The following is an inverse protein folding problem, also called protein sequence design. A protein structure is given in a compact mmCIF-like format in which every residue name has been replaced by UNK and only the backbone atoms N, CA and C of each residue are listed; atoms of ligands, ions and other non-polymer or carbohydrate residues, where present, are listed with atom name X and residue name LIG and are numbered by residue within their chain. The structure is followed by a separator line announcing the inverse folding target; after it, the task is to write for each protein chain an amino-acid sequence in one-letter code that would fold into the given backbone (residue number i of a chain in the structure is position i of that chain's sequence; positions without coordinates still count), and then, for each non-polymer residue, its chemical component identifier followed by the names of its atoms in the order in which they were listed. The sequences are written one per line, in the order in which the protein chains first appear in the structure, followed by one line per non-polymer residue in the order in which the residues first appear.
data_IF_660302283600
#
_entry.id   IF_660302283600
#
_cell.length_a   1.000
_cell.length_b   1.000
_cell.length_c   1.000
_cell.angle_alpha   90.00
_cell.angle_beta   90.00
_cell.angle_gamma   90.00
#
_symmetry.space_group_name_H-M   'P 1'
#
loop_
_entity.id
_entity.type
_entity.pdbx_description
1 polymer ?
#
# COMPACT_ATOMS: atom_id res chain seq x y z
N UNK A 1 -0.49 -19.29 16.60
CA UNK A 1 -1.81 -18.88 16.61
C UNK A 1 -2.56 -17.64 15.53
N UNK A 2 -2.86 -18.00 14.47
CA UNK A 2 -3.15 -16.88 12.87
C UNK A 2 -3.99 -15.86 13.53
N UNK A 3 -4.12 -14.85 13.66
CA UNK A 3 -5.28 -14.37 13.54
C UNK A 3 -5.32 -13.80 12.17
N UNK A 4 -6.01 -14.38 11.72
CA UNK A 4 -7.08 -14.16 10.25
C UNK A 4 -7.68 -12.62 10.62
N UNK A 5 -7.36 -11.53 9.73
CA UNK A 5 -7.77 -10.71 9.30
C UNK A 5 -8.81 -10.65 8.55
N UNK A 6 -10.40 -11.13 8.71
CA UNK A 6 -10.94 -10.76 8.00
C UNK A 6 -11.59 -9.69 7.45
N UNK A 7 -10.68 -9.28 6.29
CA UNK A 7 -11.04 -7.92 5.59
C UNK A 7 -12.21 -8.09 5.09
N UNK A 8 -13.80 -7.27 5.26
CA UNK A 8 -14.76 -7.60 4.52
C UNK A 8 -14.17 -6.97 3.00
N UNK A 9 -14.81 -7.98 2.32
CA UNK A 9 -14.73 -7.36 0.59
C UNK A 9 -15.59 -5.66 0.61
N UNK A 10 -15.52 -5.63 -0.17
CA UNK A 10 -15.83 -3.89 -1.02
C UNK A 10 -17.57 -3.63 -0.08
N UNK A 11 -17.26 -2.58 1.28
CA UNK A 11 -18.35 -2.35 1.37
C UNK A 11 -18.72 -1.46 0.92
N UNK A 12 -20.19 -1.50 0.43
CA UNK A 12 -20.62 -0.03 -0.30
C UNK A 12 -20.62 1.33 0.59
N UNK A 13 -19.85 2.44 -0.16
CA UNK A 13 -19.85 3.39 0.69
C UNK A 13 -20.87 4.00 1.34
N UNK A 14 -20.66 3.70 2.62
CA UNK A 14 -21.77 4.11 3.59
C UNK A 14 -21.41 5.72 3.87
N UNK A 15 -22.10 6.63 3.69
CA UNK A 15 -22.08 8.09 3.91
C UNK A 15 -21.38 8.47 5.47
N UNK A 16 -20.22 9.28 5.32
CA UNK A 16 -19.96 10.04 6.67
C UNK A 16 -21.18 10.67 7.04
N UNK A 17 -21.04 10.58 7.96
CA UNK A 17 -22.81 11.20 8.37
C UNK A 17 -22.21 12.19 9.45
N UNK A 18 -22.36 13.53 9.30
CA UNK A 18 -22.78 14.44 10.73
C UNK A 18 -22.44 13.46 11.77
N UNK A 19 -23.15 12.24 12.27
CA UNK A 19 -23.42 11.93 13.02
C UNK A 19 -22.34 11.43 14.19
N UNK A 20 -21.77 10.30 12.31
CA UNK A 20 -20.10 9.39 12.94
C UNK A 20 -19.59 10.32 12.93
N UNK A 21 -18.90 11.49 12.35
CA UNK A 21 -17.81 12.24 13.11
C UNK A 21 -18.23 13.28 14.22
N UNK A 22 -19.27 13.36 15.13
CA UNK A 22 -19.23 13.78 15.90
C UNK A 22 -19.07 12.31 16.89
N UNK A 23 -19.43 11.44 16.48
CA UNK A 23 -19.64 10.23 17.27
C UNK A 23 -18.01 10.18 17.66
N UNK A 24 -17.03 10.24 16.49
CA UNK A 24 -15.86 9.51 16.42
C UNK A 24 -14.89 10.71 17.00
N UNK A 25 -15.40 12.02 16.90
CA UNK A 25 -14.51 13.30 17.58
C UNK A 25 -14.55 13.11 19.23
N UNK A 26 -15.75 12.71 19.60
CA UNK A 26 -16.90 12.43 21.40
C UNK A 26 -15.50 11.04 21.92
N UNK A 27 -15.75 10.49 20.98
CA UNK A 27 -14.58 9.38 21.50
C UNK A 27 -13.23 9.81 21.47
N UNK A 28 -13.13 10.32 20.59
CA UNK A 28 -11.21 10.45 20.65
C UNK A 28 -10.80 11.70 21.80
N UNK A 29 -11.75 12.56 21.95
CA UNK A 29 -11.72 13.57 23.36
C UNK A 29 -12.20 12.98 24.18
N UNK A 30 -12.95 11.93 24.47
CA UNK A 30 -12.96 11.20 25.55
C UNK A 30 -11.50 10.35 26.43
N UNK A 31 -10.57 9.62 25.50
CA UNK A 31 -9.89 9.22 25.41
C UNK A 31 -8.39 10.29 25.62
N UNK A 32 -8.20 11.12 25.37
CA UNK A 32 -7.62 11.87 24.69
C UNK A 32 -6.10 12.08 26.05
N UNK A 33 -6.94 12.30 27.17
CA UNK A 33 -6.29 13.17 28.48
C UNK A 33 -5.89 11.48 29.39
N UNK A 34 -5.90 10.75 28.97
CA UNK A 34 -5.57 9.18 29.16
C UNK A 34 -4.70 8.71 28.48
N UNK A 35 -4.78 9.00 27.43
CA UNK A 35 -3.96 8.34 26.29
C UNK A 35 -2.24 9.22 26.30
N UNK A 36 -2.51 10.41 26.70
CA UNK A 36 -1.17 10.87 26.88
C UNK A 36 -0.61 11.02 28.42
N UNK A 37 -1.17 9.84 29.17
CA UNK A 37 -0.32 10.10 30.39
C UNK A 37 0.87 8.93 29.57
N UNK A 38 2.29 8.47 30.38
CA UNK A 38 2.93 7.96 30.72
C UNK A 38 3.12 6.11 31.05
N UNK A 39 1.89 5.73 32.07
CA UNK A 39 1.48 4.62 32.19
C UNK A 39 0.71 4.03 30.93
N UNK A 40 0.47 4.94 30.13
CA UNK A 40 -0.29 4.66 28.60
C UNK A 40 -1.60 3.78 29.29
N UNK A 41 -2.44 3.64 28.56
CA UNK A 41 -4.01 3.06 28.60
C UNK A 41 -3.62 1.30 28.78
N UNK A 42 -3.69 0.73 29.79
CA UNK A 42 -3.75 -0.93 30.10
C UNK A 42 -5.25 -1.17 29.34
N UNK A 43 -5.40 -2.18 28.68
CA UNK A 43 -6.97 -2.48 27.82
C UNK A 43 -7.77 -2.09 28.74
N UNK A 44 -7.61 -2.29 30.18
CA UNK A 44 -8.83 -2.35 31.01
C UNK A 44 -9.13 -0.88 31.53
N UNK A 45 -8.04 0.35 31.33
CA UNK A 45 -7.93 1.51 31.22
C UNK A 45 -8.38 2.49 30.01
N UNK A 46 -8.60 1.74 29.58
CA UNK A 46 -9.41 1.99 27.30
C UNK A 46 -10.97 2.03 28.03
N UNK A 47 -10.96 0.88 28.26
CA UNK A 47 -12.47 0.25 27.87
C UNK A 47 -13.24 1.02 29.29
N UNK A 48 -12.77 1.06 30.30
CA UNK A 48 -13.25 1.79 31.36
C UNK A 48 -13.50 3.42 31.21
N UNK A 49 -12.87 4.05 29.79
CA UNK A 49 -13.25 5.17 29.87
C UNK A 49 -14.28 5.38 28.41
N UNK A 50 -14.20 4.48 27.90
CA UNK A 50 -15.54 3.90 26.86
C UNK A 50 -16.53 3.13 27.33
N UNK A 51 -17.47 4.19 27.93
CA UNK A 51 -19.48 2.94 28.41
C UNK A 51 -19.52 2.15 27.25
N UNK A 52 -19.65 1.18 27.93
CA UNK A 52 -19.90 -0.49 26.98
C UNK A 52 -18.92 -1.11 25.90
N UNK A 53 -17.40 -0.36 26.17
CA UNK A 53 -16.50 -1.16 24.95
C UNK A 53 -15.71 -1.85 26.26
N UNK A 54 -14.93 -3.33 25.89
CA UNK A 54 -14.41 -4.37 26.18
C UNK A 54 -12.62 -3.86 25.70
N UNK A 55 -12.32 -4.09 26.69
CA UNK A 55 -10.53 -3.75 26.08
C UNK A 55 -10.15 -5.27 25.49
N UNK A 56 -9.43 -4.69 23.95
CA UNK A 56 -8.62 -5.82 23.73
C UNK A 56 -6.90 -5.96 24.16
N UNK A 57 -6.70 -7.18 24.08
CA UNK A 57 -4.99 -7.22 24.20
C UNK A 57 -4.35 -6.07 23.52
N UNK A 58 -3.06 -5.89 24.10
CA UNK A 58 -1.91 -4.90 23.77
C UNK A 58 -1.37 -5.42 23.16
N UNK A 59 -0.35 -4.88 22.22
CA UNK A 59 0.84 -5.29 21.52
C UNK A 59 1.68 -4.02 21.96
N UNK A 60 2.81 -4.49 22.31
CA UNK A 60 4.15 -3.58 22.85
C UNK A 60 5.18 -3.96 21.61
N UNK A 61 5.25 -2.85 21.15
CA UNK A 61 6.58 -2.60 20.62
C UNK A 61 8.55 -2.42 21.24
N UNK A 62 8.99 -3.13 20.33
CA UNK A 62 10.56 -3.35 21.17
C UNK A 62 11.47 -2.70 20.23
N UNK A 63 12.16 -1.94 20.34
CA UNK A 63 13.95 -1.71 19.52
C UNK A 63 14.97 -1.97 21.10
N UNK A 64 15.69 -3.39 20.09
CA UNK A 64 16.98 -3.73 20.97
C UNK A 64 16.74 -4.18 22.49
N UNK A 65 15.47 -4.63 22.86
CA UNK A 65 14.88 -4.88 23.87
C UNK A 65 14.39 -4.06 25.14
N UNK A 66 13.95 -2.73 24.72
CA UNK A 66 13.39 -1.48 24.96
C UNK A 66 12.21 -0.95 24.16
N UNK A 67 11.29 -0.73 25.12
CA UNK A 67 9.23 -0.48 24.78
C UNK A 67 10.07 0.82 24.26
N UNK A 68 9.55 0.97 22.66
CA UNK A 68 9.50 2.24 22.02
C UNK A 68 7.78 2.51 21.69
N UNK A 69 6.96 1.67 21.85
CA UNK A 69 5.63 2.07 21.93
C UNK A 69 4.09 0.85 22.01
N UNK A 70 3.22 1.22 22.04
CA UNK A 70 2.22 0.01 21.96
C UNK A 70 0.90 0.48 20.93
N UNK A 71 0.30 -0.89 20.67
CA UNK A 71 -1.37 -0.62 20.34
C UNK A 71 -2.39 -1.08 20.90
N UNK A 72 -2.85 -0.45 21.55
CA UNK A 72 -3.99 -1.01 22.13
C UNK A 72 -5.85 -0.66 20.91
N UNK A 73 -6.86 -1.22 21.50
CA UNK A 73 -7.87 -1.19 21.14
C UNK A 73 -8.68 -1.61 22.18
N UNK A 74 -10.22 -0.67 22.12
CA UNK A 74 -11.51 -1.13 22.87
C UNK A 74 -12.65 -1.31 21.71
N UNK A 75 -13.08 -2.22 21.91
CA UNK A 75 -14.85 -2.52 20.99
C UNK A 75 -16.25 -2.55 22.17
N UNK A 76 -16.88 -2.31 21.03
CA UNK A 76 -18.07 -2.87 21.81
C UNK A 76 -19.17 -3.34 21.36
N UNK A 77 -20.48 -3.75 21.55
CA UNK A 77 -21.55 -5.21 20.95
C UNK A 77 -22.09 -4.50 20.01
N UNK A 78 -22.00 -3.08 19.28
CA UNK A 78 -22.71 -2.89 18.61
C UNK A 78 -21.52 -2.47 17.29
N UNK A 79 -20.79 -2.96 17.39
CA UNK A 79 -19.40 -3.21 16.01
C UNK A 79 -18.56 -2.12 16.23
N UNK A 80 -18.49 -1.07 17.06
CA UNK A 80 -17.43 0.15 17.22
C UNK A 80 -16.19 -0.23 17.84
N UNK A 81 -15.18 0.53 17.22
CA UNK A 81 -14.17 -0.07 17.54
C UNK A 81 -13.20 1.49 17.73
N UNK A 82 -12.13 1.13 18.84
CA UNK A 82 -11.33 2.57 19.01
C UNK A 82 -10.01 1.65 19.10
N UNK A 83 -9.07 2.25 18.38
CA UNK A 83 -7.56 1.69 18.55
C UNK A 83 -6.77 3.07 18.62
N UNK A 84 -5.71 2.60 19.39
CA UNK A 84 -4.63 3.97 19.87
C UNK A 84 -3.44 3.08 19.82
N UNK A 85 -2.76 3.75 18.74
CA UNK A 85 -1.19 3.55 18.66
C UNK A 85 -0.45 4.81 19.89
N UNK A 86 0.60 4.09 20.41
CA UNK A 86 1.35 5.05 21.28
C UNK A 86 2.61 5.01 21.03
N UNK A 87 3.25 6.01 20.36
CA UNK A 87 4.63 5.91 20.02
C UNK A 87 5.67 7.37 21.40
N UNK A 88 6.97 6.46 22.03
CA UNK A 88 7.43 7.00 23.12
C UNK A 88 8.72 6.32 23.22
N UNK A 89 9.71 6.55 21.94
CA UNK A 89 11.31 6.03 22.39
C UNK A 89 11.86 6.40 23.09
N UNK A 90 12.85 6.06 23.72
CA UNK A 90 13.53 6.46 25.02
C UNK A 90 12.46 7.06 26.04
N UNK A 91 11.41 6.44 26.41
CA UNK A 91 9.83 7.59 27.37
C UNK A 91 9.43 8.25 26.74
N UNK A 92 9.96 8.97 25.90
CA UNK A 92 9.26 10.34 25.10
C UNK A 92 8.57 10.17 24.39
N UNK A 93 6.99 10.88 24.65
CA UNK A 93 5.99 11.12 23.48
C UNK A 93 6.24 11.66 22.53
N UNK A 94 6.13 10.68 21.11
CA UNK A 94 6.55 11.47 20.00
C UNK A 94 5.28 11.52 19.19
N UNK A 95 4.18 10.67 19.32
CA UNK A 95 2.98 10.85 18.54
C UNK A 95 1.77 9.24 19.09
N UNK A 96 0.68 10.36 19.34
CA UNK A 96 -0.35 9.31 19.73
C UNK A 96 -1.45 9.47 18.05
N UNK A 97 -1.84 7.91 17.52
CA UNK A 97 -2.74 7.67 16.75
C UNK A 97 -4.26 7.31 17.15
N UNK A 98 -5.01 7.82 17.44
CA UNK A 98 -6.29 7.20 17.40
C UNK A 98 -7.35 7.09 16.08
N UNK A 99 -7.81 5.75 16.00
CA UNK A 99 -8.45 5.45 15.04
C UNK A 99 -9.80 5.22 15.74
N UNK A 100 -10.99 5.75 15.18
CA UNK A 100 -12.63 5.37 15.19
C UNK A 100 -13.15 4.30 13.85
N UNK A 101 -13.43 3.05 13.85
CA UNK A 101 -14.06 2.03 13.25
C UNK A 101 -15.44 2.02 13.61
N UNK A 102 -16.03 2.03 12.69
CA UNK A 102 -17.28 1.48 12.90
C UNK A 102 -17.78 -0.21 12.55
N UNK A 103 -18.55 -0.60 12.28
CA UNK A 103 -19.19 -1.99 11.59
C UNK A 103 -18.91 -1.84 10.39
N UNK A 104 -18.26 -0.81 9.16
CA UNK A 104 -18.27 -0.99 8.10
C UNK A 104 -16.53 -0.69 7.80
N UNK A 105 -15.94 -0.23 9.04
CA UNK A 105 -14.45 -0.55 9.51
C UNK A 105 -13.83 1.09 9.69
N UNK A 106 -12.71 1.57 9.31
CA UNK A 106 -12.07 2.60 9.74
C UNK A 106 -12.74 3.90 9.15
N UNK A 107 -13.11 4.89 9.62
CA UNK A 107 -13.63 6.18 9.37
C UNK A 107 -13.02 7.28 9.98
N UNK A 108 -12.17 7.66 10.88
CA UNK A 108 -11.78 8.62 11.31
C UNK A 108 -10.18 8.54 11.96
N UNK A 109 -9.40 9.06 12.02
CA UNK A 109 -8.00 8.88 12.57
C UNK A 109 -7.38 10.54 12.74
N UNK A 110 -7.35 10.52 14.44
CA UNK A 110 -6.65 11.68 14.52
C UNK A 110 -5.30 11.04 15.12
N UNK A 111 -4.28 12.32 14.82
CA UNK A 111 -3.12 12.64 15.13
C UNK A 111 -2.89 13.56 16.23
N UNK A 112 -1.83 13.13 17.26
CA UNK A 112 -2.12 13.94 18.60
C UNK A 112 -0.43 13.77 18.56
N UNK A 113 0.08 15.04 18.87
CA UNK A 113 1.52 15.53 19.10
C UNK A 113 2.25 15.43 20.42
N UNK A 114 3.54 15.43 20.87
CA UNK A 114 4.14 15.38 22.20
C UNK A 114 3.37 16.08 23.43
N UNK A 115 2.99 17.28 22.62
CA UNK A 115 2.16 18.57 23.72
C UNK A 115 0.55 17.88 23.98
N UNK A 116 0.26 16.36 23.39
CA UNK A 116 -0.78 16.56 23.94
C UNK A 116 -2.09 16.63 22.88
N UNK A 117 -1.73 17.79 22.10
CA UNK A 117 -2.72 18.31 21.18
C UNK A 117 -3.33 17.23 20.07
N UNK A 118 -4.23 17.67 19.34
CA UNK A 118 -4.81 16.50 18.22
C UNK A 118 -4.04 17.71 16.91
N UNK A 119 -2.81 17.14 16.22
CA UNK A 119 -2.56 17.94 15.20
C UNK A 119 -2.97 18.30 13.94
N UNK A 120 -3.62 17.52 13.68
CA UNK A 120 -4.81 17.09 12.79
C UNK A 120 -5.63 15.67 12.67
N UNK A 121 -6.45 15.61 11.86
CA UNK A 121 -7.01 14.71 11.47
C UNK A 121 -7.33 13.93 9.75
N UNK A 122 -7.71 12.96 9.72
CA UNK A 122 -7.89 12.46 8.60
C UNK A 122 -8.94 11.49 8.67
N UNK A 123 -9.92 11.66 8.25
CA UNK A 123 -11.47 10.78 7.85
C UNK A 123 -11.52 10.04 6.34
N UNK A 124 -12.31 9.17 6.60
CA UNK A 124 -12.63 8.08 5.14
C UNK A 124 -14.33 9.03 4.82
N UNK A 125 -14.26 9.29 3.46
CA UNK A 125 -15.48 9.86 3.02
C UNK A 125 -15.82 9.28 1.45
N UNK A 126 -17.11 9.31 1.05
CA UNK A 126 -17.28 9.08 -0.11
C UNK A 126 -17.26 10.10 -1.38
N UNK A 127 -16.25 9.26 -2.51
CA UNK A 127 -15.93 10.36 -3.32
C UNK A 127 -16.81 11.26 -3.92
N UNK A 128 -16.69 11.94 -4.58
CA UNK A 128 -17.63 13.25 -5.00
C UNK A 128 -17.86 12.69 -6.54
N UNK A 129 -17.75 11.49 -7.06
CA UNK A 129 -18.43 11.02 -8.29
C UNK A 129 -19.06 9.87 -7.65
N UNK A 130 -19.42 9.53 -6.40
CA UNK A 130 -20.31 8.70 -6.04
C UNK A 130 -19.84 7.03 -6.01
N UNK A 131 -18.30 7.12 -6.24
CA UNK A 131 -17.66 5.40 -6.29
C UNK A 131 -16.36 5.87 -6.32
N UNK A 132 -16.19 5.02 -4.87
CA UNK A 132 -15.03 4.96 -4.22
C UNK A 132 -15.08 6.33 -3.20
N UNK A 133 -13.67 5.86 -2.58
CA UNK A 133 -13.37 7.17 -1.24
C UNK A 133 -12.59 8.01 -1.38
N UNK A 134 -12.56 9.06 -0.21
CA UNK A 134 -11.74 9.98 -0.50
C UNK A 134 -11.31 10.23 1.01
N UNK A 135 -10.06 10.84 1.07
CA UNK A 135 -9.56 11.58 2.66
C UNK A 135 -9.76 12.54 2.67
N UNK A 136 -10.43 12.94 3.25
CA UNK A 136 -11.02 14.29 4.13
C UNK A 136 -9.63 14.60 5.15
N UNK A 137 -8.91 16.36 4.93
CA UNK A 137 -8.32 16.95 5.56
C UNK A 137 -8.76 17.15 7.07
N UNK A 138 -8.64 17.11 8.12
CA UNK A 138 -9.58 17.68 9.29
C UNK A 138 -8.16 18.76 9.66
N UNK A 139 -8.45 19.66 10.71
CA UNK A 139 -7.95 20.34 11.19
C UNK A 139 -7.60 19.61 13.04
N UNK A 140 -7.12 20.66 13.81
CA UNK A 140 -7.23 20.20 15.03
C UNK A 140 -8.07 20.33 16.29
N UNK A 141 -9.28 20.47 15.30
CA UNK A 141 -10.70 20.59 16.16
C UNK A 141 -11.38 19.02 15.44
N UNK A 142 -10.68 18.79 14.77
CA UNK A 142 -11.19 17.26 14.02
C UNK A 142 -12.02 17.88 12.71
N UNK A 143 -12.75 19.25 12.71
CA UNK A 143 -13.31 19.71 10.98
C UNK A 143 -13.16 19.73 9.92
N UNK A 144 -13.60 19.56 9.22
CA UNK A 144 -12.88 19.49 8.26
C UNK A 144 -12.56 20.77 7.31
N UNK A 145 -10.99 20.49 6.33
CA UNK A 145 -10.28 21.93 6.00
C UNK A 145 -10.33 22.13 4.66
N UNK A 146 -11.54 21.71 4.03
CA UNK A 146 -11.77 21.87 2.63
C UNK A 146 -10.97 20.92 1.62
N UNK A 147 -9.73 20.33 2.28
CA UNK A 147 -9.07 19.16 1.71
C UNK A 147 -9.05 17.94 0.99
N UNK A 148 -9.50 17.61 0.42
CA UNK A 148 -9.75 15.89 -0.30
C UNK A 148 -8.59 15.34 -1.09
N UNK A 149 -8.33 14.43 -0.37
CA UNK A 149 -7.09 13.25 -1.28
C UNK A 149 -7.73 12.39 -1.73
N UNK A 150 -7.82 12.09 -3.54
CA UNK A 150 -9.42 11.16 -3.74
C UNK A 150 -8.09 9.46 -3.30
N UNK A 151 -8.87 8.41 -3.37
CA UNK A 151 -8.33 7.24 -3.16
C UNK A 151 -8.43 6.47 -4.05
N UNK A 152 -9.61 6.62 -5.74
CA UNK A 152 -9.74 6.29 -6.45
C UNK A 152 -10.46 6.86 -7.68
N UNK A 153 -9.74 8.18 -8.23
CA UNK A 153 -10.19 9.22 -9.02
C UNK A 153 -10.93 8.59 -10.39
N UNK A 154 -11.55 8.61 -11.12
CA UNK A 154 -11.68 8.42 -12.37
C UNK A 154 -10.83 8.87 -13.45
N UNK A 155 -10.22 8.19 -13.96
CA UNK A 155 -8.84 8.23 -15.04
C UNK A 155 -8.95 9.30 -16.41
N UNK A 156 -8.38 10.13 -16.27
CA UNK A 156 -8.69 11.46 -17.21
C UNK A 156 -8.34 10.81 -18.77
N UNK A 157 -9.06 11.33 -19.13
CA UNK A 157 -9.79 10.84 -21.04
C UNK A 157 -7.83 10.79 -21.62
N UNK A 158 -7.79 9.94 -22.50
CA UNK A 158 -6.40 9.77 -23.01
C UNK A 158 -6.59 8.85 -24.27
N UNK A 159 -5.39 8.95 -25.33
CA UNK A 159 -5.85 7.76 -26.16
C UNK A 159 -4.23 7.38 -25.62
N UNK A 160 -4.21 5.95 -26.48
CA UNK A 160 -3.64 4.68 -26.51
C UNK A 160 -1.98 5.41 -27.53
N UNK A 161 -0.80 5.18 -26.45
CA UNK A 161 0.55 6.08 -27.04
C UNK A 161 1.05 4.89 -28.54
N UNK A 162 0.86 3.52 -28.28
CA UNK A 162 0.80 2.54 -29.13
C UNK A 162 2.08 1.87 -28.47
N UNK A 163 3.00 0.73 -28.90
CA UNK A 163 3.64 0.74 -28.65
C UNK A 163 4.37 -0.77 -28.03
N UNK A 164 5.44 -1.20 -27.36
CA UNK A 164 5.16 -2.42 -26.99
C UNK A 164 4.38 -2.44 -25.22
N UNK A 165 3.82 -3.36 -25.14
CA UNK A 165 2.99 -3.29 -24.27
C UNK A 165 3.89 -3.30 -23.26
N UNK A 166 4.22 -2.85 -22.06
CA UNK A 166 4.35 -3.69 -20.68
C UNK A 166 3.31 -3.28 -19.33
N UNK A 167 3.18 -4.26 -18.59
CA UNK A 167 2.66 -4.53 -17.34
C UNK A 167 3.66 -4.39 -16.30
N UNK A 168 3.01 -3.53 -15.33
CA UNK A 168 3.11 -3.41 -13.63
C UNK A 168 2.20 -3.68 -13.04
N UNK A 169 2.88 -4.60 -11.88
CA UNK A 169 1.67 -5.26 -11.05
C UNK A 169 2.33 -4.62 -9.80
N UNK A 170 1.69 -3.43 -9.31
CA UNK A 170 1.71 -2.77 -7.71
C UNK A 170 1.27 -2.35 -7.50
N UNK A 171 1.19 -1.37 -6.40
CA UNK A 171 -0.17 -0.53 -5.37
C UNK A 171 -1.28 0.44 -6.61
N UNK A 172 -1.29 0.20 -8.10
CA UNK A 172 -1.43 0.99 -8.59
C UNK A 172 -0.71 2.05 -9.21
N UNK A 173 -1.62 3.45 -9.82
CA UNK A 173 -0.71 4.37 -10.07
C UNK A 173 -1.40 6.05 -9.94
N UNK A 174 -0.68 7.00 -9.65
CA UNK A 174 -1.53 7.89 -10.08
C UNK A 174 -1.62 8.47 -11.32
N UNK A 175 -2.60 8.55 -12.41
CA UNK A 175 -2.63 8.88 -13.35
C UNK A 175 -3.48 9.81 -13.96
N UNK A 176 -3.21 10.64 -12.41
CA UNK A 176 -4.02 11.94 -12.48
C UNK A 176 -2.36 12.83 -12.86
N UNK A 177 -1.34 12.44 -12.92
CA UNK A 177 -0.47 13.32 -13.22
C UNK A 177 0.03 13.17 -14.71
N UNK A 178 0.03 14.61 -15.00
CA UNK A 178 0.41 14.66 -16.83
C UNK A 178 1.77 14.01 -17.33
N UNK A 179 2.70 14.00 -16.35
CA UNK A 179 3.52 12.97 -16.94
C UNK A 179 3.58 11.21 -17.00
N UNK A 180 2.16 10.98 -16.55
CA UNK A 180 2.36 9.22 -16.29
C UNK A 180 0.75 9.20 -17.25
N UNK A 181 -0.09 10.04 -17.30
CA UNK A 181 -1.37 9.46 -17.75
C UNK A 181 -0.96 9.41 -19.31
N UNK A 182 -0.09 9.72 -20.33
CA UNK A 182 0.08 10.00 -21.61
C UNK A 182 0.99 8.40 -22.27
N UNK A 183 1.44 8.28 -21.28
CA UNK A 183 2.14 6.68 -20.83
C UNK A 183 1.44 5.41 -21.09
N UNK A 184 -0.11 5.47 -20.52
CA UNK A 184 -1.09 4.59 -20.54
C UNK A 184 -1.68 3.68 -21.62
N UNK A 185 -1.22 2.44 -21.85
CA UNK A 185 -2.26 1.84 -22.21
C UNK A 185 -3.93 1.96 -22.54
N UNK A 186 -4.13 1.91 -23.24
CA UNK A 186 -6.02 2.16 -23.67
C UNK A 186 -6.36 1.28 -24.53
N UNK A 187 -7.31 0.83 -24.42
CA UNK A 187 -8.39 0.66 -25.76
C UNK A 187 -8.95 2.04 -26.60
N UNK A 188 -9.19 1.29 -27.69
CA UNK A 188 -10.05 1.91 -29.02
C UNK A 188 -11.22 3.11 -28.37
N UNK A 189 -11.92 2.59 -27.48
CA UNK A 189 -12.80 4.00 -26.54
C UNK A 189 -11.78 4.84 -25.26
N UNK A 190 -10.78 4.30 -25.42
CA UNK A 190 -9.82 5.39 -24.52
C UNK A 190 -10.10 5.02 -22.89
N UNK A 191 -10.86 3.54 -23.14
CA UNK A 191 -10.69 2.84 -21.29
C UNK A 191 -9.27 2.90 -20.99
N UNK A 192 -8.70 2.55 -19.95
CA UNK A 192 -7.36 2.41 -19.39
C UNK A 192 -7.52 0.41 -19.93
N UNK A 193 -6.51 0.18 -20.00
CA UNK A 193 -6.26 -1.95 -19.92
C UNK A 193 -6.32 -2.71 -19.05
N UNK A 194 -5.61 -1.69 -18.13
CA UNK A 194 -5.60 -2.39 -16.80
C UNK A 194 -6.86 -2.45 -16.09
N UNK A 195 -6.10 -2.82 -14.53
CA UNK A 195 -7.31 -2.94 -14.17
C UNK A 195 -6.66 -3.43 -12.57
N UNK A 196 -7.69 -2.76 -11.45
CA UNK A 196 -7.42 -2.75 -9.67
C UNK A 196 -8.32 -4.62 -9.32
N UNK A 197 -7.61 -5.70 -9.74
CA UNK A 197 -7.98 -6.67 -8.52
C UNK A 197 -7.99 -6.68 -7.51
N UNK A 198 -7.15 -5.56 -6.41
CA UNK A 198 -7.66 -5.23 -4.77
C UNK A 198 -9.27 -4.83 -4.56
N UNK A 199 -9.55 -3.26 -5.37
CA UNK A 199 -11.08 -3.18 -5.04
C UNK A 199 -12.29 -3.23 -6.19
N UNK A 200 -11.49 -4.13 -7.12
CA UNK A 200 -12.68 -5.01 -8.52
C UNK A 200 -13.23 -3.90 -9.16
N UNK A 201 -12.21 -3.32 -9.77
CA UNK A 201 -12.59 -2.20 -10.62
C UNK A 201 -11.64 -1.61 -11.84
N UNK A 202 -11.77 -0.83 -12.58
CA UNK A 202 -10.91 -0.75 -13.87
C UNK A 202 -10.54 1.02 -13.32
N UNK A 203 -10.23 0.96 -12.50
CA UNK A 203 -8.93 1.93 -11.71
C UNK A 203 -8.03 1.91 -10.54
N UNK A 204 -6.73 0.90 -11.49
CA UNK A 204 -5.73 0.57 -10.59
C UNK A 204 -5.08 2.00 -10.28
N UNK A 205 -5.37 2.64 -9.42
CA UNK A 205 -5.14 3.93 -8.41
C UNK A 205 -4.31 3.56 -7.39
N UNK A 206 -2.86 4.62 -7.63
CA UNK A 206 -1.70 3.92 -6.17
C UNK A 206 -1.91 4.30 -5.07
N UNK A 207 -2.84 3.54 -4.67
CA UNK A 207 -3.06 3.42 -3.02
C UNK A 207 -3.11 2.09 -2.32
N UNK A 208 -2.54 1.85 -1.23
CA UNK A 208 -2.00 0.54 -0.77
C UNK A 208 -2.35 1.01 0.82
N UNK A 209 -3.45 0.49 1.03
CA UNK A 209 -4.24 0.97 2.58
C UNK A 209 -4.11 -0.30 3.31
N UNK A 210 -2.72 -1.63 3.28
CA UNK A 210 -2.58 -2.90 3.86
C UNK A 210 -2.16 -2.69 5.86
N UNK A 211 -1.55 -1.52 5.24
CA UNK A 211 -0.87 -1.07 7.09
C UNK A 211 -1.78 0.38 7.82
N UNK A 212 -2.69 1.10 6.92
CA UNK A 212 -3.64 2.35 7.50
C UNK A 212 -4.29 2.75 5.83
N UNK A 213 -5.44 3.00 6.16
CA UNK A 213 -6.09 3.36 4.92
C UNK A 213 -6.54 4.99 4.97
N UNK A 214 -5.95 5.57 6.43
CA UNK A 214 -5.63 7.10 6.18
C UNK A 214 -4.30 7.07 5.69
N UNK A 215 -3.41 6.47 5.87
CA UNK A 215 -2.00 6.72 5.08
C UNK A 215 -1.16 5.72 4.36
N UNK A 216 -2.31 5.47 3.41
CA UNK A 216 -2.09 4.86 1.56
C UNK A 216 -0.22 4.62 1.62
N UNK A 217 0.47 3.53 1.70
CA UNK A 217 1.12 3.36 0.72
C UNK A 217 1.39 3.44 -0.36
N UNK A 218 2.80 4.68 -1.41
CA UNK A 218 1.93 4.88 -2.57
C UNK A 218 3.38 4.33 -3.44
N UNK A 219 3.46 3.64 -3.94
CA UNK A 219 4.95 2.70 -5.02
C UNK A 219 4.65 2.67 -5.60
N UNK A 220 3.65 2.53 -6.49
CA UNK A 220 3.43 2.30 -8.38
C UNK A 220 3.98 3.19 -9.05
N UNK A 221 3.41 4.46 -8.46
CA UNK A 221 3.72 5.68 -9.40
C UNK A 221 5.58 5.64 -9.17
N UNK A 222 5.74 5.72 -8.67
CA UNK A 222 7.74 5.42 -8.31
C UNK A 222 7.92 4.64 -9.43
N UNK A 223 7.04 3.32 -9.85
CA UNK A 223 7.74 2.47 -10.31
C UNK A 223 7.53 3.06 -11.67
N UNK A 224 6.73 3.16 -12.21
CA UNK A 224 5.94 3.57 -13.58
C UNK A 224 7.03 4.89 -14.03
N UNK A 225 7.45 5.72 -13.21
CA UNK A 225 8.01 6.68 -13.83
C UNK A 225 9.38 6.69 -14.28
N UNK A 226 9.75 5.66 -13.15
CA UNK A 226 11.17 4.59 -13.78
C UNK A 226 11.01 3.67 -15.54
N UNK A 227 9.87 2.63 -15.71
CA UNK A 227 9.42 2.37 -16.57
C UNK A 227 9.10 3.29 -18.32
N UNK A 228 8.23 4.14 -17.87
CA UNK A 228 8.09 5.39 -18.87
C UNK A 228 9.68 6.30 -19.57
N UNK A 229 10.55 6.38 -18.47
CA UNK A 229 11.82 7.05 -18.95
C UNK A 229 12.65 5.94 -19.44
N UNK A 230 12.57 4.59 -18.69
CA UNK A 230 13.99 3.75 -19.38
C UNK A 230 13.04 2.93 -20.84
N UNK A 231 11.89 2.77 -20.92
CA UNK A 231 11.72 2.49 -22.20
C UNK A 231 10.02 3.56 -22.73
N UNK A 232 10.51 4.45 -23.12
CA UNK A 232 9.35 5.44 -23.89
C UNK A 232 8.76 5.12 -25.00
N UNK A 233 9.21 4.11 -25.44
CA UNK A 233 8.63 3.58 -26.64
C UNK A 233 7.11 2.47 -26.68
N UNK A 234 7.42 2.05 -24.84
CA UNK A 234 6.26 1.26 -24.82
C UNK A 234 4.80 1.86 -24.01
N UNK A 235 4.13 1.31 -24.18
CA UNK A 235 2.51 1.21 -23.53
C UNK A 235 2.45 0.78 -22.08
N UNK A 236 2.21 1.29 -21.19
CA UNK A 236 2.02 0.71 -19.74
C UNK A 236 0.14 0.33 -19.32
N UNK A 237 0.41 -0.94 -19.38
CA UNK A 237 -0.96 -1.38 -18.34
C UNK A 237 -0.42 -1.96 -16.99
N UNK A 238 -1.37 -1.13 -16.03
CA UNK A 238 -1.16 -1.16 -14.78
C UNK A 238 -1.94 -1.97 -14.15
N UNK A 239 -1.42 -3.10 -13.10
CA UNK A 239 -2.49 -4.12 -12.15
C UNK A 239 -2.10 -3.45 -10.84
N UNK A 240 -3.30 -3.50 -10.04
CA UNK A 240 -2.65 -3.25 -8.73
C UNK A 240 -3.10 -4.69 -7.98
N UNK A 241 -2.72 -5.50 -7.43
CA UNK A 241 -2.16 -6.60 -7.34
C UNK A 241 -3.32 -6.88 -6.17
N UNK A 242 -4.22 -8.06 -6.63
CA UNK A 242 -4.97 -8.59 -5.48
C UNK A 242 -4.65 -9.12 -4.16
N UNK A 243 -5.11 -8.11 -3.37
CA UNK A 243 -4.50 -8.37 -1.94
C UNK A 243 -5.42 -8.56 -0.96
N UNK A 244 -6.04 -9.69 0.09
CA UNK A 244 -5.45 -10.45 0.54
C UNK A 244 -5.55 -11.48 -0.86
N UNK A 245 -6.64 -11.74 -1.26
CA UNK A 245 -6.75 -12.69 -2.21
C UNK A 245 -6.11 -13.08 -3.72
N UNK A 246 -4.38 -13.05 -2.62
CA UNK A 246 -3.59 -13.83 -4.00
C UNK A 246 -3.35 -14.67 -4.84
N UNK A 247 -4.50 -15.82 -4.60
CA UNK A 247 -4.90 -16.76 -5.89
C UNK A 247 -5.16 -15.97 -6.91
N UNK A 248 -6.10 -14.66 -7.02
CA UNK A 248 -6.43 -13.63 -8.02
C UNK A 248 -4.71 -13.70 -9.06
N UNK A 249 -3.91 -13.82 -8.46
CA UNK A 249 -2.52 -13.20 -9.38
C UNK A 249 -2.97 -13.92 -10.68
N UNK A 250 -3.82 -15.51 -10.59
CA UNK A 250 -3.89 -16.15 -11.81
C UNK A 250 -4.58 -15.08 -12.71
N UNK A 251 -5.70 -14.89 -12.72
CA UNK A 251 -6.68 -14.31 -13.17
C UNK A 251 -6.22 -12.58 -14.12
N UNK A 252 -5.46 -12.36 -13.12
CA UNK A 252 -4.06 -10.91 -13.24
C UNK A 252 -3.36 -11.51 -14.60
N UNK A 253 -2.97 -12.66 -14.24
CA UNK A 253 -1.61 -13.24 -15.80
C UNK A 253 -2.23 -13.45 -17.15
N UNK A 254 -3.62 -13.77 -16.76
CA UNK A 254 -4.19 -13.84 -17.72
C UNK A 254 -5.12 -13.14 -18.55
N UNK A 255 -5.68 -11.89 -17.92
CA UNK A 255 -5.58 -10.54 -18.27
C UNK A 255 -4.79 -10.19 -18.75
N UNK A 256 -3.57 -10.24 -18.08
CA UNK A 256 -2.31 -9.28 -19.10
C UNK A 256 -2.17 -10.02 -20.41
N UNK A 257 -2.69 -11.64 -20.97
CA UNK A 257 -2.39 -12.51 -21.67
C UNK A 257 -2.93 -11.61 -23.16
N UNK A 258 -4.18 -11.98 -22.53
CA UNK A 258 -5.24 -11.67 -23.56
C UNK A 258 -5.27 -9.59 -23.89
N UNK A 259 -4.42 -9.30 -22.55
CA UNK A 259 -4.32 -7.53 -23.42
C UNK A 259 -3.06 -7.24 -24.22
N UNK A 260 -1.84 -8.51 -24.82
CA UNK A 260 -1.06 -8.41 -25.23
C UNK A 260 0.04 -8.21 -24.59
N UNK A 261 -0.29 -7.87 -23.41
CA UNK A 261 1.22 -7.93 -22.78
C UNK A 261 2.35 -9.20 -22.94
N UNK A 262 3.74 -8.09 -23.14
CA UNK A 262 5.26 -9.51 -23.23
C UNK A 262 6.12 -9.28 -21.98
N UNK A 263 6.29 -7.90 -21.28
CA UNK A 263 6.47 -7.90 -19.95
C UNK A 263 5.79 -7.37 -18.76
N UNK A 264 5.85 -8.31 -17.38
CA UNK A 264 5.29 -8.12 -16.93
C UNK A 264 6.65 -7.50 -15.35
N UNK A 265 6.88 -6.29 -15.18
CA UNK A 265 7.19 -5.78 -13.70
C UNK A 265 6.58 -6.18 -12.69
N UNK A 266 6.98 -6.83 -11.46
CA UNK A 266 6.77 -7.17 -10.20
C UNK A 266 7.96 -6.78 -9.45
N UNK A 267 7.60 -5.63 -8.80
CA UNK A 267 8.11 -4.77 -7.65
C UNK A 267 7.48 -4.78 -6.29
N UNK A 268 7.10 -6.27 -6.38
CA UNK A 268 6.15 -6.82 -4.88
C UNK A 268 7.01 -8.47 -4.76
N UNK A 269 6.79 -8.44 -3.38
CA UNK A 269 7.14 -9.96 -3.07
C UNK A 269 6.23 -9.98 -1.65
N UNK A 270 6.50 -11.43 -1.06
CA UNK A 270 6.35 -12.26 -0.16
C UNK A 270 7.45 -13.36 0.91
N UNK A 271 7.12 -13.34 1.90
CA UNK A 271 7.94 -14.78 2.22
C UNK A 271 7.27 -16.20 2.41
N UNK A 272 6.13 -16.24 1.70
CA UNK A 272 5.05 -16.96 1.68
C UNK A 272 4.35 -17.59 0.12
N UNK A 273 5.23 -18.69 -0.31
CA UNK A 273 5.33 -19.41 -1.70
C UNK A 273 3.46 -19.69 -1.65
N UNK A 274 2.59 -19.75 -1.03
CA UNK A 274 0.89 -20.25 -0.96
C UNK A 274 0.58 -19.06 -1.75
N UNK A 275 1.12 -17.51 -1.10
CA UNK A 275 0.73 -16.68 -2.28
C UNK A 275 1.15 -16.48 -3.63
N UNK A 276 1.86 -17.14 -3.81
CA UNK A 276 2.16 -17.04 -5.36
C UNK A 276 1.96 -18.50 -6.19
N UNK A 277 1.54 -19.70 -5.70
CA UNK A 277 1.04 -20.63 -6.27
C UNK A 277 0.19 -20.73 -7.68
N UNK A 278 -0.85 -19.52 -7.69
CA UNK A 278 -1.60 -18.91 -8.63
C UNK A 278 -0.92 -18.13 -9.57
N UNK A 279 0.18 -17.76 -9.33
CA UNK A 279 0.98 -16.59 -10.65
C UNK A 279 1.63 -17.81 -11.09
N UNK A 280 2.74 -18.56 -9.86
CA UNK A 280 3.09 -19.62 -11.03
C UNK A 280 3.10 -20.63 -11.65
N UNK A 281 1.65 -21.00 -11.69
CA UNK A 281 0.87 -21.87 -12.61
C UNK A 281 0.76 -20.97 -14.00
N UNK A 282 -0.31 -19.73 -13.69
CA UNK A 282 -0.52 -19.11 -14.96
C UNK A 282 0.79 -18.37 -15.86
N UNK A 283 1.77 -18.20 -15.10
CA UNK A 283 3.03 -18.12 -15.44
C UNK A 283 3.82 -18.98 -16.31
N UNK A 284 3.64 -20.53 -16.15
CA UNK A 284 4.06 -21.37 -16.70
C UNK A 284 2.82 -21.67 -18.22
N UNK A 285 1.75 -20.92 -17.97
CA UNK A 285 0.58 -21.39 -18.99
C UNK A 285 1.12 -20.24 -20.49
N UNK A 286 1.77 -19.09 -19.70
CA UNK A 286 1.99 -17.97 -20.81
C UNK A 286 3.37 -18.00 -21.28
N UNK A 287 4.45 -18.69 -21.54
CA UNK A 287 5.60 -18.40 -21.87
C UNK A 287 6.05 -17.28 -22.46
N UNK A 288 5.31 -16.52 -23.46
CA UNK A 288 5.05 -15.36 -24.25
C UNK A 288 5.20 -14.25 -23.03
N UNK A 289 5.49 -14.37 -22.54
CA UNK A 289 5.24 -13.50 -21.01
C UNK A 289 6.53 -13.47 -20.47
N UNK A 290 7.49 -12.44 -20.59
CA UNK A 290 8.50 -11.78 -19.40
C UNK A 290 8.15 -12.09 -18.17
N UNK A 291 8.71 -12.18 -16.73
CA UNK A 291 8.19 -11.16 -15.85
C UNK A 291 9.52 -11.03 -15.27
N UNK A 292 9.79 -9.97 -14.78
CA UNK A 292 10.68 -9.17 -14.25
C UNK A 292 10.19 -8.69 -12.28
N UNK A 293 11.47 -9.79 -11.60
CA UNK A 293 10.87 -9.63 -10.59
C UNK A 293 11.68 -9.49 -9.35
N UNK A 294 11.84 -8.52 -8.54
CA UNK A 294 12.72 -7.39 -7.75
C UNK A 294 12.81 -8.56 -6.82
N UNK A 295 13.86 -8.96 -6.32
CA UNK A 295 14.82 -9.69 -5.16
C UNK A 295 14.18 -9.12 -3.79
N UNK A 296 14.19 -7.96 -3.33
CA UNK A 296 13.76 -7.63 -2.25
C UNK A 296 15.42 -7.02 -1.12
N UNK A 297 14.96 -6.42 -0.18
CA UNK A 297 15.76 -5.66 0.49
C UNK A 297 15.93 -5.78 1.81
N UNK A 298 16.17 -6.80 2.08
CA UNK A 298 16.52 -7.41 3.16
C UNK A 298 17.67 -7.90 4.09
N UNK A 299 18.68 -7.87 2.68
CA UNK A 299 20.08 -8.28 3.11
C UNK A 299 20.42 -10.06 3.02
N UNK A 300 19.24 -10.44 2.91
CA UNK A 300 18.68 -12.15 2.44
C UNK A 300 20.09 -12.79 1.22
N UNK A 301 20.24 -13.82 1.77
CA UNK A 301 20.66 -15.14 0.84
C UNK A 301 19.34 -15.79 0.40
N UNK A 302 18.92 -15.96 -1.23
CA UNK A 302 17.74 -16.55 -1.15
C UNK A 302 17.85 -17.64 -1.51
N UNK A 303 18.93 -18.14 -1.84
CA UNK A 303 19.35 -19.85 -1.77
C UNK A 303 19.20 -20.32 -0.46
N UNK A 304 19.25 -19.48 0.62
CA UNK A 304 18.77 -20.34 1.62
C UNK A 304 17.36 -19.53 2.43
N UNK A 305 17.27 -18.09 2.15
CA UNK A 305 16.08 -17.19 2.45
C UNK A 305 14.89 -16.94 1.35
N UNK A 306 14.30 -17.83 0.83
CA UNK A 306 13.74 -17.22 -0.35
C UNK A 306 12.83 -16.26 0.06
N UNK A 307 12.74 -15.54 -1.25
CA UNK A 307 11.65 -14.18 -1.28
C UNK A 307 10.55 -14.71 -2.80
N UNK A 308 9.24 -14.82 -2.34
CA UNK A 308 8.66 -14.99 -3.86
C UNK A 308 7.93 -13.89 -4.44
N UNK A 309 7.61 -13.76 -6.01
CA UNK A 309 8.38 -14.70 -6.52
C UNK A 309 9.71 -15.04 -7.01
N UNK A 310 10.58 -14.06 -6.45
CA UNK A 310 11.50 -13.78 -6.83
C UNK A 310 12.32 -15.16 -7.03
N UNK A 311 12.16 -15.86 -6.16
CA UNK A 311 12.72 -17.46 -6.03
C UNK A 311 11.87 -18.95 -6.59
N UNK A 312 11.01 -18.24 -7.38
CA UNK A 312 10.25 -19.24 -7.92
C UNK A 312 11.26 -19.90 -9.36
N UNK A 313 11.19 -21.11 -9.69
CA UNK A 313 11.52 -21.72 -10.73
C UNK A 313 10.33 -21.68 -11.83
N UNK A 314 10.81 -21.10 -12.32
CA UNK A 314 10.26 -20.67 -14.21
C UNK A 314 10.68 -19.74 -15.20
N UNK A 315 10.84 -20.49 -16.46
CA UNK A 315 12.01 -20.14 -17.69
C UNK A 315 11.80 -18.96 -17.82
N UNK A 316 10.55 -18.46 -17.84
CA UNK A 316 10.45 -16.85 -18.23
C UNK A 316 10.04 -15.79 -17.02
N UNK A 317 10.84 -16.05 -15.66
CA UNK A 317 10.69 -15.13 -14.91
C UNK A 317 12.50 -14.60 -14.70
N UNK A 318 12.88 -13.57 -14.43
CA UNK A 318 14.19 -12.96 -14.32
C UNK A 318 14.19 -11.85 -12.93
N UNK A 319 14.96 -12.73 -12.15
CA UNK A 319 15.47 -11.94 -10.51
C UNK A 319 16.50 -11.06 -10.57
N UNK A 320 15.69 -9.49 -10.76
CA UNK A 320 16.93 -8.51 -10.40
C UNK A 320 17.20 -8.28 -9.32
N UNK A 321 18.62 -8.08 -8.22
CA UNK A 321 18.80 -7.41 -7.32
C UNK A 321 19.13 -5.68 -7.37
N UNK A 322 19.33 -5.01 -6.90
CA UNK A 322 19.76 -3.85 -6.54
C UNK A 322 21.63 -3.54 -6.71
N UNK A 323 22.11 -2.92 -7.50
CA UNK A 323 23.76 -2.34 -7.29
C UNK A 323 23.54 -1.57 -7.33
N UNK A 324 24.91 -0.81 -6.62
CA UNK A 324 25.31 0.71 -6.97
C UNK A 324 25.52 1.10 -8.49
N UNK A 325 26.11 2.47 -8.37
CA UNK A 325 26.82 2.75 -9.54
C UNK A 325 28.08 2.11 -10.38
N UNK A 326 28.60 1.43 -9.03
CA UNK A 326 29.61 0.34 -9.72
C UNK A 326 29.54 -1.29 -10.30
N UNK A 327 28.32 -1.26 -9.95
CA UNK A 327 27.51 -2.43 -10.57
C UNK A 327 28.06 -3.46 -9.38
N UNK A 328 28.42 -3.31 -7.81
CA UNK A 328 28.34 -4.26 -6.93
C UNK A 328 27.00 -4.07 -6.20
N UNK A 329 27.07 -5.15 -5.64
CA UNK A 329 25.25 -5.34 -4.79
C UNK A 329 25.53 -4.38 -3.65
N UNK A 330 24.24 -3.60 -3.68
CA UNK A 330 23.76 -2.45 -2.64
C UNK A 330 23.52 -3.16 -1.50
N UNK A 331 23.62 -2.33 -0.46
CA UNK A 331 23.88 -2.45 1.13
C UNK A 331 22.32 -2.71 1.20
N UNK A 332 22.11 -4.17 2.16
CA UNK A 332 20.92 -4.66 2.60
C UNK A 332 19.94 -5.07 1.37
N UNK A 333 20.36 -5.26 -0.50
CA UNK A 333 19.66 -5.94 -1.00
C UNK A 333 19.44 -7.00 -1.09
N UNK A 334 18.40 -8.19 -1.23
CA UNK A 334 18.58 -9.35 -1.36
C UNK A 334 19.32 -10.15 -2.30
N UNK A 335 20.28 -10.78 -2.18
CA UNK A 335 21.38 -11.85 -3.01
C UNK A 335 20.96 -13.37 -3.26
N UNK A 336 21.85 -14.29 -4.24
CA UNK A 336 21.87 -15.32 -3.97
C UNK A 336 21.94 -16.11 -5.65
N UNK A 337 23.41 -16.73 -5.44
CA UNK A 337 24.09 -16.93 -7.05
C UNK A 337 23.38 -17.67 -7.39
N UNK A 338 22.31 -18.69 -7.33
CA UNK A 338 21.30 -19.23 -8.30
C UNK A 338 20.22 -18.58 -7.94
N UNK A 339 19.44 -17.55 -7.36
CA UNK A 339 18.15 -17.00 -7.38
C UNK A 339 17.87 -15.77 -7.67
N UNK A 340 19.53 -15.02 -8.59
CA UNK A 340 19.51 -13.99 -8.76
C UNK A 340 20.14 -13.87 -10.18
N UNK A 341 18.96 -13.48 -11.19
CA UNK A 341 20.14 -13.55 -12.32
C UNK A 341 20.97 -12.07 -12.76
N UNK A 342 20.31 -11.32 -12.32
CA UNK A 342 20.63 -9.57 -12.84
C UNK A 342 21.36 -8.52 -11.29
N UNK A 343 22.29 -8.24 -11.51
CA UNK A 343 22.53 -6.96 -10.62
C UNK A 343 22.21 -5.53 -11.57
N UNK A 344 21.50 -5.00 -11.39
CA UNK A 344 20.77 -3.74 -11.96
C UNK A 344 21.28 -2.24 -10.87
N UNK A 345 21.69 -1.30 -11.26
CA UNK A 345 21.40 -0.16 -10.83
C UNK A 345 20.62 0.20 -10.04
N UNK A 346 19.97 -0.02 -9.03
CA UNK A 346 18.36 0.62 -8.18
C UNK A 346 18.27 1.61 -6.95
N UNK A 347 20.48 2.36 -6.91
CA UNK A 347 20.07 3.08 -5.57
C UNK A 347 19.89 4.56 -6.31
N UNK A 348 20.05 5.05 -5.47
CA UNK A 348 19.59 6.86 -5.59
C UNK A 348 18.77 7.01 -6.90
N UNK A 349 17.68 6.64 -7.26
CA UNK A 349 17.29 6.42 -8.40
C UNK A 349 16.22 7.40 -8.83
N UNK A 350 16.52 8.29 -9.32
CA UNK A 350 15.07 9.80 -9.71
C UNK A 350 13.70 8.88 -10.04
N UNK A 351 12.94 9.66 -9.37
CA UNK A 351 11.73 8.77 -9.36
C UNK A 351 10.62 10.34 -9.26
N UNK A 352 9.29 9.65 -9.98
CA UNK A 352 7.93 11.15 -9.72
C UNK A 352 7.33 10.64 -8.72
N UNK A 353 7.12 11.20 -7.48
CA UNK A 353 6.35 10.36 -6.58
C UNK A 353 4.96 10.98 -6.69
N UNK A 354 4.01 10.36 -5.88
CA UNK A 354 2.83 10.39 -6.02
C UNK A 354 2.18 12.08 -6.07
N UNK A 355 2.91 12.66 -5.40
CA UNK A 355 2.70 14.47 -5.38
C UNK A 355 3.30 14.87 -7.05
N UNK A 356 3.43 14.29 -7.70
CA UNK A 356 4.28 15.20 -8.91
C UNK A 356 5.83 15.48 -8.43
N UNK A 357 6.03 15.51 -7.10
CA UNK A 357 8.02 15.67 -7.15
C UNK A 357 8.79 14.70 -7.33
N UNK A 358 9.73 15.18 -7.69
CA UNK A 358 11.16 14.55 -7.70
C UNK A 358 11.44 14.24 -6.29
N UNK A 359 11.79 12.70 -6.50
CA UNK A 359 12.74 12.16 -5.02
C UNK A 359 13.67 10.85 -5.60
N UNK A 360 14.58 11.06 -5.17
CA UNK A 360 15.71 10.19 -5.07
C UNK A 360 15.15 8.60 -3.75
N UNK A 361 15.16 7.46 -4.50
CA UNK A 361 15.09 6.30 -3.94
C UNK A 361 16.03 5.23 -3.95
N UNK A 362 15.85 4.18 -3.92
CA UNK A 362 16.54 3.14 -3.66
C UNK A 362 16.25 1.83 -3.43
N UNK A 363 16.77 0.66 -3.82
CA UNK A 363 16.17 -0.96 -3.60
C UNK A 363 15.85 -1.46 -4.98
N UNK A 364 16.03 -2.69 -4.53
CA UNK A 364 15.80 -4.08 -5.92
C UNK A 364 14.34 -3.28 -6.61
N UNK A 365 13.18 -2.74 -5.87
CA UNK A 365 12.50 -1.99 -6.49
C UNK A 365 12.09 -1.74 -8.04
N UNK A 366 13.24 -0.34 -7.42
CA UNK A 366 13.59 0.20 -8.48
C UNK A 366 14.78 -0.24 -9.52
N UNK A 367 15.49 -1.14 -9.37
CA UNK A 367 16.41 -2.00 -10.21
C UNK A 367 15.47 -2.46 -11.14
N UNK A 368 14.51 -3.67 -10.82
CA UNK A 368 13.35 -4.32 -12.05
C UNK A 368 13.20 -3.83 -12.38
N UNK A 369 12.48 -2.30 -13.13
CA UNK A 369 11.90 -1.45 -13.88
C UNK A 369 12.72 -1.29 -14.94
N UNK A 370 14.17 -1.39 -14.54
CA UNK A 370 15.27 -0.78 -15.61
C UNK A 370 15.95 -2.10 -16.41
N UNK A 371 15.81 -3.25 -16.34
CA UNK A 371 15.99 -4.61 -16.55
C UNK A 371 15.24 -4.88 -17.49
#
# INVERSE_FOLDING_TARGET
MLILLFYPGPVPAQLLTDDVMDRAAQLIETLLPSACQPDGLEPDALAARLPGFRGLPREVWQRRGTDVGWRGAAENDTGERVRVEYFAPGGTLRRIQIEYHDRAGPRLLAVVGPDCRIQFGRALAPASDGQGQDLLMLDGALQPTGQREPLDPPPPPGRDPGGVTVAMVDSGVNYTLPEIAPGLARSRDGQLLGYDFWDDDPRPFDANPAHSPFFPQRHGTRIASILMREAPDSRLVVYRYPRPAMERMSELVEHAADTGVRVVNLSLGSNRIEDWQAFAEAARRHPEILFIASAGNNGRDLDLEPVYPAALDLDNLITVTSGDGAGQLAEGSNWGAERVDLIVPGEQQPVLGFDGTVRSVSGSSYAAPRA
#
